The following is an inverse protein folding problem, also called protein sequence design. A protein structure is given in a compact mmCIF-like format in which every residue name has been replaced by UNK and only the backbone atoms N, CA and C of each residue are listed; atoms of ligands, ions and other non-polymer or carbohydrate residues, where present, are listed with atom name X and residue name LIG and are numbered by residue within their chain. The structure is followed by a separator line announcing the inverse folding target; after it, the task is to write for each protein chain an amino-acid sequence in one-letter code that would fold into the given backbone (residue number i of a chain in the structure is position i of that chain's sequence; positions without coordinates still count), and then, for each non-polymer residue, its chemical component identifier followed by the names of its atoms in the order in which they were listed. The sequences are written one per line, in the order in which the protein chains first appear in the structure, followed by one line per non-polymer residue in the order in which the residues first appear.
data_IF_534757148175
#
_entry.id   IF_534757148175
#
_cell.length_a   1.000
_cell.length_b   1.000
_cell.length_c   1.000
_cell.angle_alpha   90.00
_cell.angle_beta   90.00
_cell.angle_gamma   90.00
#
_symmetry.space_group_name_H-M   'P 1'
#
loop_
_entity.id
_entity.type
_entity.pdbx_description
1 polymer ?
#
# COMPACT_ATOMS: atom_id res chain seq x y z
N UNK A 1 -22.60 -1.80 3.14
CA UNK A 1 -21.16 -2.32 3.60
C UNK A 1 -20.57 -0.86 3.35
N UNK A 2 -20.11 -0.07 4.01
CA UNK A 2 -19.37 1.07 3.89
C UNK A 2 -18.03 1.06 4.28
N UNK A 3 -17.44 0.47 3.39
CA UNK A 3 -15.65 0.71 4.13
C UNK A 3 -15.24 2.16 3.86
N UNK A 4 -15.44 3.02 4.56
CA UNK A 4 -15.35 4.31 4.18
C UNK A 4 -14.51 5.02 5.74
N UNK A 5 -13.52 3.93 5.21
CA UNK A 5 -12.47 4.74 7.12
C UNK A 5 -11.64 5.53 6.73
N UNK A 6 -11.87 6.67 6.40
CA UNK A 6 -10.83 8.06 6.59
C UNK A 6 -10.65 8.72 8.02
N UNK A 7 -9.28 8.42 8.02
CA UNK A 7 -8.54 9.37 9.13
C UNK A 7 -7.49 10.09 8.87
N UNK A 8 -6.92 10.55 9.52
CA UNK A 8 -5.84 11.69 9.45
C UNK A 8 -4.80 11.12 10.16
N UNK A 9 -3.52 11.02 9.45
CA UNK A 9 -2.25 10.54 10.31
C UNK A 9 -1.27 11.97 10.56
N UNK A 10 -0.99 11.83 11.75
CA UNK A 10 0.02 12.93 12.28
C UNK A 10 1.31 12.00 12.58
N UNK A 11 2.03 12.70 12.03
CA UNK A 11 3.70 11.41 12.00
C UNK A 11 4.75 12.75 11.99
N UNK A 12 6.09 12.21 12.51
CA UNK A 12 7.34 12.69 12.21
C UNK A 12 8.02 12.25 11.99
N UNK A 13 8.89 13.41 11.45
CA UNK A 13 10.02 13.47 10.10
C UNK A 13 11.01 11.44 10.38
N UNK A 14 10.87 11.16 9.23
CA UNK A 14 11.83 10.01 9.76
C UNK A 14 10.79 8.47 9.96
N UNK A 15 9.49 8.54 10.24
CA UNK A 15 8.43 7.97 10.48
C UNK A 15 7.72 7.25 9.09
N UNK A 16 7.28 6.52 8.89
CA UNK A 16 6.49 6.52 7.75
C UNK A 16 5.70 4.87 7.55
N UNK A 17 5.34 4.24 6.36
CA UNK A 17 4.42 3.16 6.46
C UNK A 17 5.65 2.19 5.70
N UNK A 18 5.83 1.13 5.88
CA UNK A 18 6.54 0.07 5.35
C UNK A 18 6.03 -0.70 4.28
N UNK A 19 7.07 -1.75 3.49
CA UNK A 19 5.94 -1.90 2.25
C UNK A 19 4.75 -2.89 2.32
N UNK A 20 3.59 -2.38 1.87
CA UNK A 20 2.54 -2.91 2.00
C UNK A 20 1.26 -3.12 1.05
N UNK A 21 0.51 -3.91 0.65
CA UNK A 21 -0.69 -3.32 -0.07
C UNK A 21 -1.63 -3.13 0.85
N UNK A 22 -2.64 -1.92 0.46
CA UNK A 22 -4.21 -2.33 1.22
C UNK A 22 -4.85 -2.85 1.37
N UNK A 23 -5.17 -2.78 2.60
CA UNK A 23 -6.01 -3.83 3.30
C UNK A 23 -6.91 -3.92 2.30
N UNK A 24 -7.65 -5.89 1.79
CA UNK A 24 -9.15 -5.87 1.02
C UNK A 24 -8.68 -6.02 -0.42
N UNK A 25 -7.27 -5.66 -0.60
CA UNK A 25 -7.06 -4.82 -2.19
C UNK A 25 -7.90 -3.74 -2.69
N UNK A 26 -8.22 -2.48 -1.39
CA UNK A 26 -8.70 -1.76 -1.89
C UNK A 26 -7.68 -0.38 -2.53
N UNK A 27 -8.46 0.34 -3.42
CA UNK A 27 -8.16 1.69 -3.89
C UNK A 27 -7.82 2.75 -2.35
N UNK A 28 -6.94 3.21 -2.69
CA UNK A 28 -6.87 4.83 -1.82
C UNK A 28 -6.23 6.05 -2.44
N UNK A 29 -6.78 7.09 -1.24
CA UNK A 29 -6.25 8.60 -1.70
C UNK A 29 -5.22 9.10 0.02
N UNK A 30 -4.49 9.60 -0.64
CA UNK A 30 -3.67 10.39 0.65
C UNK A 30 -3.45 11.81 -0.08
N UNK A 31 -4.50 12.32 0.97
CA UNK A 31 -3.83 14.11 0.70
C UNK A 31 -2.77 14.82 1.89
N UNK A 32 -2.24 15.37 1.38
CA UNK A 32 -1.10 15.76 2.10
C UNK A 32 -1.61 17.47 2.37
N UNK A 33 -1.46 17.51 3.88
CA UNK A 33 -1.88 18.69 4.36
C UNK A 33 -0.59 19.81 4.96
N UNK A 34 0.32 19.19 5.28
CA UNK A 34 1.55 19.91 6.02
C UNK A 34 2.80 19.02 5.82
N UNK A 35 3.93 19.40 5.36
CA UNK A 35 5.03 18.29 5.13
C UNK A 35 5.56 17.98 4.03
N UNK A 36 6.17 16.97 3.85
CA UNK A 36 6.69 16.05 3.14
C UNK A 36 6.71 15.02 2.56
N UNK A 37 6.26 14.14 1.85
CA UNK A 37 6.62 12.43 1.86
C UNK A 37 7.23 11.86 0.83
N UNK A 38 8.11 11.09 0.87
CA UNK A 38 9.03 10.22 -0.22
C UNK A 38 7.54 9.08 -0.58
N UNK A 39 7.62 8.70 -1.68
CA UNK A 39 6.44 7.04 -2.10
C UNK A 39 7.68 6.22 -2.77
N UNK A 40 7.70 5.04 -2.51
CA UNK A 40 7.83 4.15 -3.51
C UNK A 40 6.76 3.32 -3.44
N UNK A 41 6.72 2.80 -4.93
CA UNK A 41 5.28 2.02 -5.81
C UNK A 41 5.79 1.04 -7.09
N UNK A 42 5.78 -0.45 -6.55
CA UNK A 42 5.44 -1.25 -7.37
C UNK A 42 4.27 -1.65 -7.95
N UNK A 43 3.79 -1.65 -9.11
CA UNK A 43 2.85 -2.05 -10.03
C UNK A 43 1.84 -3.77 -9.45
N UNK A 44 0.88 -4.24 -9.58
CA UNK A 44 0.55 -5.71 -8.99
C UNK A 44 1.12 -6.38 -10.32
N UNK A 45 1.54 -6.04 -11.80
CA UNK A 45 2.30 -7.14 -12.15
C UNK A 45 3.98 -7.27 -11.87
N UNK A 46 4.57 -6.58 -10.76
CA UNK A 46 5.70 -7.31 -10.32
C UNK A 46 5.07 -8.47 -9.52
N UNK A 47 6.06 -10.03 -10.02
CA UNK A 47 5.52 -11.23 -9.07
C UNK A 47 5.64 -11.43 -7.64
N UNK A 48 6.78 -10.23 -7.13
CA UNK A 48 6.85 -10.61 -5.63
C UNK A 48 8.10 -9.23 -5.73
N UNK A 49 7.96 -8.40 -4.53
CA UNK A 49 9.52 -7.64 -4.32
C UNK A 49 10.84 -8.05 -4.32
N UNK A 50 12.12 -7.37 -4.79
CA UNK A 50 12.85 -7.89 -4.56
C UNK A 50 13.52 -8.39 -3.20
N UNK A 51 14.66 -9.10 -3.28
CA UNK A 51 15.06 -9.39 -1.75
C UNK A 51 15.56 -8.34 -1.12
N UNK A 52 15.24 -8.43 0.25
CA UNK A 52 15.83 -7.76 1.06
C UNK A 52 14.83 -5.92 1.08
N UNK A 53 13.80 -5.76 0.16
CA UNK A 53 12.72 -4.92 0.26
C UNK A 53 11.58 -4.71 0.93
N UNK A 54 10.96 -6.19 0.68
CA UNK A 54 9.75 -6.56 1.73
C UNK A 54 9.96 -6.41 3.24
N UNK A 55 11.42 -6.48 3.95
CA UNK A 55 11.61 -6.50 4.93
C UNK A 55 12.34 -5.07 6.00
N UNK A 56 12.35 -4.42 5.12
CA UNK A 56 13.16 -3.01 5.24
C UNK A 56 12.21 -2.37 5.82
N UNK A 57 13.02 -1.42 6.91
CA UNK A 57 11.99 -0.18 7.13
C UNK A 57 12.09 0.93 6.09
N UNK A 58 11.13 1.91 6.10
CA UNK A 58 11.27 2.74 5.29
C UNK A 58 12.32 3.58 5.47
N UNK A 59 12.78 4.39 6.38
CA UNK A 59 14.47 4.62 6.65
C UNK A 59 15.01 3.59 6.14
N UNK A 60 15.22 2.39 6.23
CA UNK A 60 16.13 1.46 5.63
C UNK A 60 16.07 1.46 4.11
N UNK A 61 15.02 1.36 3.47
CA UNK A 61 14.95 0.83 2.43
C UNK A 61 14.94 2.65 1.58
N UNK A 62 14.61 3.21 1.77
CA UNK A 62 15.10 4.51 0.99
C UNK A 62 16.91 4.85 1.09
N UNK A 63 17.32 5.21 2.48
CA UNK A 63 18.40 5.14 2.81
C UNK A 63 19.88 4.35 2.31
N UNK A 64 19.46 2.59 2.31
CA UNK A 64 20.20 1.89 2.17
C UNK A 64 20.18 0.93 1.03
N UNK A 65 18.96 0.53 1.10
CA UNK A 65 18.56 -1.06 0.17
C UNK A 65 18.63 -0.01 -1.46
N UNK A 66 17.53 0.76 -1.44
CA UNK A 66 17.10 1.28 -2.67
C UNK A 66 18.05 1.72 -3.80
N UNK A 67 19.76 2.19 -3.33
CA UNK A 67 20.37 2.38 -3.59
C UNK A 67 21.51 1.30 -4.23
N UNK A 68 21.78 0.20 -3.57
CA UNK A 68 21.66 -1.08 -4.03
C UNK A 68 21.00 -1.77 -4.77
N UNK A 69 19.77 -1.69 -5.47
CA UNK A 69 19.24 -2.18 -6.25
C UNK A 69 19.12 -1.84 -7.86
N UNK A 70 19.17 -2.82 -8.77
CA UNK A 70 19.69 -2.68 -10.22
C UNK A 70 18.84 -1.56 -10.99
N UNK A 71 18.58 -0.91 -11.65
CA UNK A 71 18.39 0.16 -12.20
C UNK A 71 16.67 -0.71 -12.46
N UNK A 72 16.58 -2.42 -13.57
CA UNK A 72 15.20 -2.29 -13.53
C UNK A 72 14.40 -2.88 -12.46
N UNK A 73 14.92 -3.25 -11.25
CA UNK A 73 14.31 -3.85 -9.89
C UNK A 73 13.89 -2.02 -9.16
N UNK A 74 14.37 -1.35 -9.62
CA UNK A 74 13.87 -0.23 -8.92
C UNK A 74 12.37 0.35 -8.99
N UNK A 75 11.62 0.76 -7.86
CA UNK A 75 10.19 1.00 -7.84
C UNK A 75 10.03 2.23 -8.30
N UNK A 76 8.88 2.77 -8.85
CA UNK A 76 8.47 3.98 -9.58
C UNK A 76 8.18 4.97 -7.75
N UNK A 77 8.70 6.39 -8.03
CA UNK A 77 9.19 7.18 -6.80
C UNK A 77 8.77 8.42 -7.26
N UNK A 78 8.18 9.30 -5.97
CA UNK A 78 7.88 10.61 -6.10
C UNK A 78 8.08 10.95 -4.47
N UNK A 79 7.58 12.12 -4.36
CA UNK A 79 8.03 12.99 -3.26
C UNK A 79 6.19 14.22 -3.42
N UNK A 80 5.77 13.57 -2.27
CA UNK A 80 4.72 14.32 -2.43
C UNK A 80 4.34 15.65 -1.19
N UNK A 81 4.08 16.92 -1.47
CA UNK A 81 3.76 17.68 -0.78
C UNK A 81 2.81 18.53 -0.39
N UNK A 82 2.51 19.47 0.27
CA UNK A 82 1.41 19.76 1.22
C UNK A 82 0.77 20.44 -0.15
N UNK A 83 -0.62 20.16 -0.37
CA UNK A 83 -1.83 20.55 -1.23
C UNK A 83 -1.59 19.19 -2.20
N UNK A 84 -0.85 18.65 -2.02
CA UNK A 84 -1.01 17.44 -3.15
C UNK A 84 -1.99 16.08 -2.56
N UNK A 85 -2.56 15.35 -3.39
CA UNK A 85 -2.76 14.33 -3.14
C UNK A 85 -2.21 12.87 -4.35
N UNK A 86 -1.99 11.80 -3.47
CA UNK A 86 -1.53 10.74 -4.07
C UNK A 86 -2.49 9.74 -4.01
N UNK A 87 -3.21 9.17 -5.24
CA UNK A 87 -4.03 8.32 -5.88
C UNK A 87 -3.37 6.52 -5.68
N UNK A 88 -3.79 6.01 -5.39
CA UNK A 88 -3.42 4.28 -5.05
C UNK A 88 -4.02 3.49 -5.66
N UNK A 89 -3.94 3.32 -6.66
CA UNK A 89 -5.04 2.00 -7.03
C UNK A 89 -4.83 0.61 -6.50
N UNK A 90 -5.79 -0.43 -6.29
CA UNK A 90 -5.95 -2.12 -6.15
C UNK A 90 -4.64 -2.63 -6.50
N UNK A 91 -4.12 -3.33 -5.47
CA UNK A 91 -3.15 -3.82 -5.55
C UNK A 91 -1.61 -3.64 -5.60
N UNK A 92 -1.29 -2.41 -5.28
CA UNK A 92 -0.01 -1.29 -5.66
C UNK A 92 0.83 -1.72 -4.34
N UNK A 93 2.02 -2.57 -4.23
CA UNK A 93 2.72 -2.05 -3.26
C UNK A 93 3.21 -0.91 -3.11
N UNK A 94 3.51 -0.46 -1.89
CA UNK A 94 3.95 1.11 -1.63
C UNK A 94 4.35 1.20 -0.29
N UNK A 95 5.47 1.79 -0.17
CA UNK A 95 6.40 2.64 1.23
C UNK A 95 6.28 3.76 1.07
N UNK A 96 6.44 4.56 2.39
CA UNK A 96 6.30 5.78 2.50
C UNK A 96 7.67 6.19 3.42
N UNK A 97 8.15 7.30 3.41
CA UNK A 97 8.50 7.99 4.36
C UNK A 97 8.63 9.29 4.74
N UNK A 98 7.99 9.62 5.96
CA UNK A 98 8.07 11.13 6.40
C UNK A 98 9.06 11.79 6.22
N UNK A 99 9.38 12.82 5.42
CA UNK A 99 10.44 13.66 5.08
C UNK A 99 10.56 14.78 5.48
N UNK A 100 10.08 15.33 6.52
CA UNK A 100 9.37 16.37 7.39
C UNK A 100 8.31 15.16 8.88
N UNK A 101 8.05 16.44 9.64
CA UNK A 101 7.24 16.59 10.39
C UNK A 101 5.27 16.68 9.01
N UNK A 102 4.67 15.67 9.16
CA UNK A 102 3.38 15.72 8.38
C UNK A 102 2.37 15.72 9.18
N UNK A 103 1.03 16.53 8.44
CA UNK A 103 -0.55 15.93 8.42
C UNK A 103 -0.89 15.76 7.09
N UNK A 104 -1.64 14.53 7.18
CA UNK A 104 -2.23 14.28 6.18
C UNK A 104 -3.90 13.36 5.88
N UNK A 105 -4.53 13.22 5.24
CA UNK A 105 -5.80 12.76 5.56
C UNK A 105 -5.94 11.47 4.34
N UNK A 106 -6.40 10.63 4.46
CA UNK A 106 -6.12 8.86 4.02
C UNK A 106 -7.55 8.38 4.36
N UNK A 107 -7.59 7.80 2.97
CA UNK A 107 -9.42 6.86 3.00
C UNK A 107 -8.83 5.91 2.01
N UNK A 108 -9.31 4.81 2.32
CA UNK A 108 -9.19 3.56 1.46
C UNK A 108 -10.70 3.41 0.72
N UNK A 109 -10.92 3.45 -0.73
CA UNK A 109 -12.03 3.22 -1.52
C UNK A 109 -12.26 1.94 -1.91
N UNK A 110 -13.55 1.42 -2.24
CA UNK A 110 -13.83 0.10 -3.45
C UNK A 110 -14.81 0.91 -4.41
N UNK A 111 -14.95 1.25 -5.47
CA UNK A 111 -15.35 1.49 -7.13
C UNK A 111 -15.66 0.58 -7.75
N UNK A 112 -15.93 0.71 -8.78
CA UNK A 112 -16.79 -0.60 -9.76
C UNK A 112 -15.20 -1.13 -10.11
N UNK A 113 -14.12 -0.21 -10.53
CA UNK A 113 -12.77 -0.77 -10.89
C UNK A 113 -12.56 -1.39 -10.15
N UNK A 114 -12.62 -1.88 -8.89
CA UNK A 114 -11.92 -2.74 -7.74
C UNK A 114 -12.73 -3.45 -6.70
N UNK A 115 -13.94 -3.31 -6.87
CA UNK A 115 -14.74 -3.89 -6.26
C UNK A 115 -14.59 -5.74 -6.17
N UNK A 116 -14.79 -6.13 -7.36
CA UNK A 116 -14.44 -7.88 -7.62
C UNK A 116 -13.29 -8.20 -7.02
N UNK A 117 -12.05 -7.18 -7.17
CA UNK A 117 -10.84 -7.98 -6.14
C UNK A 117 -11.03 -7.97 -4.53
N UNK A 118 -12.17 -6.31 -3.86
CA UNK A 118 -12.21 -6.68 -2.70
C UNK A 118 -13.48 -7.64 -2.26
N UNK A 119 -13.83 -7.99 -2.90
CA UNK A 119 -14.67 -9.38 -2.60
C UNK A 119 -14.45 -10.44 -2.89
N UNK A 120 -13.41 -10.74 -3.58
CA UNK A 120 -12.34 -12.18 -3.72
C UNK A 120 -11.35 -11.75 -2.44
N UNK A 121 -11.10 -11.05 -2.02
CA UNK A 121 -9.71 -10.99 -0.90
C UNK A 121 -10.64 -11.47 0.27
N UNK A 122 -11.82 -10.40 0.12
CA UNK A 122 -12.53 -10.48 1.41
C UNK A 122 -13.44 -11.93 1.78
N UNK A 123 -13.62 -12.79 0.56
CA UNK A 123 -14.14 -14.52 0.82
C UNK A 123 -13.01 -15.26 0.86
N UNK A 124 -12.02 -14.97 0.28
CA UNK A 124 -10.44 -16.02 0.54
C UNK A 124 -10.16 -15.64 2.37
N UNK A 125 -10.19 -14.96 2.96
CA UNK A 125 -10.58 -14.57 4.23
C UNK A 125 -11.29 -14.62 5.22
N UNK A 126 -12.42 -15.17 4.82
CA UNK A 126 -12.93 -15.86 5.66
C UNK A 126 -13.26 -17.34 5.90
N UNK A 127 -12.91 -17.63 7.22
CA UNK A 127 -12.48 -19.13 7.68
C UNK A 127 -13.67 -20.37 7.49
N UNK A 128 -14.54 -19.45 7.00
CA UNK A 128 -15.73 -20.51 6.36
C UNK A 128 -16.10 -21.01 5.18
N UNK A 129 -15.30 -20.11 4.15
CA UNK A 129 -14.61 -20.47 3.09
C UNK A 129 -14.22 -21.18 3.12
N UNK A 130 -13.28 -21.95 3.70
CA UNK A 130 -11.95 -22.81 3.80
C UNK A 130 -12.56 -23.98 4.07
N UNK A 131 -13.85 -24.15 4.61
CA UNK A 131 -14.18 -25.33 5.10
C UNK A 131 -15.05 -26.14 3.94
N UNK A 132 -15.67 -25.20 2.88
CA UNK A 132 -16.51 -25.10 1.69
C UNK A 132 -15.96 -26.13 0.65
N UNK A 133 -13.95 -25.61 0.59
CA UNK A 133 -13.33 -26.35 -0.92
C UNK A 133 -13.09 -27.78 -0.24
N UNK A 134 -13.10 -28.67 1.24
CA UNK A 134 -12.52 -29.10 1.54
C UNK A 134 -13.80 -30.63 1.20
N UNK A 135 -15.17 -30.77 0.96
CA UNK A 135 -16.42 -31.23 0.84
C UNK A 135 -16.16 -31.59 -0.62
N UNK A 136 -15.46 -30.68 -1.16
CA UNK A 136 -16.26 -30.87 -3.51
C UNK A 136 -14.71 -31.91 -3.84
N UNK A 137 -13.69 -32.67 -3.42
CA UNK A 137 -13.22 -33.35 -3.90
C UNK A 137 -13.41 -34.73 -3.76
N UNK A 138 -14.72 -35.43 -3.44
CA UNK A 138 -14.82 -36.74 -2.68
C UNK A 138 -16.19 -36.27 -3.69
N UNK A 139 -16.71 -36.77 -4.67
CA UNK A 139 -17.98 -37.11 -5.31
C UNK A 139 -17.36 -38.01 -6.85
#
# INVERSE_FOLDING_TARGET
FYIHSRWALISSAGSGSSWHIDPWNTSAWNALLHGRKRWALYPPSVAGLPAGVASSSPKDFFGTVLPTLPTADRPMQCVLRAGETMFLPSGWWHAVLNLSPTIAITENRVDDANVKAVLEEMRSADPASASASVTRSDA
#
